data_IF_635869450976
#
_entry.id   IF_635869450976
#
_cell.length_a   1.000
_cell.length_b   1.000
_cell.length_c   1.000
_cell.angle_alpha   90.00
_cell.angle_beta   90.00
_cell.angle_gamma   90.00
#
_symmetry.space_group_name_H-M   'P 1'
#
loop_
_entity.id
_entity.type
_entity.pdbx_description
1 polymer ?
#
# COMPACT_ATOMS: atom_id res chain seq x y z
N UNK A 1 -4.60 25.90 4.34
CA UNK A 1 -4.67 25.71 3.53
C UNK A 1 -3.41 24.43 3.24
N UNK A 2 -3.71 23.29 3.05
CA UNK A 2 -3.20 22.07 3.38
C UNK A 2 -2.86 21.39 1.85
N UNK A 3 -1.79 21.80 1.25
CA UNK A 3 -1.22 21.08 -0.21
C UNK A 3 -2.09 19.97 -0.62
N UNK A 4 -2.85 19.39 -1.60
CA UNK A 4 -3.21 18.25 -2.19
C UNK A 4 -2.57 17.74 -3.29
N UNK A 5 -1.53 17.45 -2.08
CA UNK A 5 -0.11 16.24 -2.75
C UNK A 5 0.29 16.15 -1.36
N UNK A 6 -0.46 15.05 -0.96
CA UNK A 6 0.24 14.54 0.59
C UNK A 6 1.17 14.03 0.13
N UNK A 7 2.69 13.82 0.52
CA UNK A 7 3.76 13.40 0.25
C UNK A 7 3.51 12.48 1.52
N UNK A 8 2.84 10.60 0.79
CA UNK A 8 2.70 9.46 1.66
C UNK A 8 4.23 9.97 1.69
N UNK A 9 5.37 9.98 2.57
CA UNK A 9 6.34 9.58 3.16
C UNK A 9 6.35 8.32 3.39
N UNK A 10 6.87 7.21 2.30
CA UNK A 10 6.99 6.28 2.33
C UNK A 10 7.62 5.98 3.70
N UNK A 11 7.48 5.59 4.98
CA UNK A 11 8.47 5.50 6.00
C UNK A 11 9.48 4.55 5.89
N UNK A 12 10.73 4.30 5.62
CA UNK A 12 11.57 3.08 4.87
C UNK A 12 10.71 2.18 5.80
N UNK A 13 10.52 0.80 5.45
CA UNK A 13 10.48 -0.33 6.37
C UNK A 13 11.77 -1.03 6.67
N UNK A 14 11.77 -0.87 7.87
CA UNK A 14 12.80 -1.14 8.63
C UNK A 14 12.82 -2.45 9.78
N UNK A 15 13.93 -3.24 9.69
CA UNK A 15 13.62 -3.90 9.87
C UNK A 15 15.87 -4.76 10.52
N UNK A 16 15.59 -4.88 11.67
CA UNK A 16 16.66 -4.59 12.65
C UNK A 16 16.95 -5.90 13.27
N UNK A 17 18.11 -6.73 12.43
CA UNK A 17 18.85 -8.09 12.61
C UNK A 17 18.44 -8.06 14.66
N UNK A 18 17.81 -9.07 15.37
CA UNK A 18 18.16 -9.86 16.54
C UNK A 18 19.91 -10.38 16.68
N UNK A 19 20.34 -10.55 17.72
CA UNK A 19 21.51 -11.61 18.34
C UNK A 19 20.76 -12.95 18.24
N UNK A 20 21.38 -13.62 17.39
CA UNK A 20 20.71 -15.04 17.43
C UNK A 20 20.33 -15.58 15.95
N UNK A 21 19.35 -14.20 15.27
CA UNK A 21 18.74 -14.56 14.00
C UNK A 21 19.59 -14.58 13.01
N UNK A 22 18.72 -15.61 12.31
CA UNK A 22 19.28 -16.23 11.18
C UNK A 22 19.00 -15.15 10.35
N UNK A 23 19.83 -15.07 8.63
CA UNK A 23 19.38 -14.20 7.71
C UNK A 23 17.94 -14.61 7.28
N UNK A 24 17.79 -15.58 6.79
CA UNK A 24 16.23 -16.17 6.83
C UNK A 24 15.27 -15.52 7.82
N UNK A 25 15.57 -15.67 8.92
CA UNK A 25 14.45 -15.25 9.69
C UNK A 25 14.33 -13.66 9.70
N UNK A 26 15.38 -13.68 9.49
CA UNK A 26 15.74 -12.11 8.92
C UNK A 26 14.25 -11.28 7.88
N UNK A 27 14.78 -11.86 6.68
CA UNK A 27 14.53 -11.43 5.21
C UNK A 27 12.94 -12.32 5.58
N UNK A 28 12.17 -13.26 6.13
CA UNK A 28 10.95 -13.81 6.40
C UNK A 28 10.08 -12.52 7.18
N UNK A 29 11.03 -11.82 8.30
CA UNK A 29 10.19 -10.72 9.16
C UNK A 29 9.71 -9.23 8.63
N UNK A 30 10.84 -9.14 7.61
CA UNK A 30 10.74 -8.13 6.49
C UNK A 30 9.59 -8.06 5.34
N UNK A 31 9.41 -9.53 4.62
CA UNK A 31 8.54 -9.92 3.78
C UNK A 31 7.20 -9.52 4.37
N UNK A 32 6.99 -10.31 5.54
CA UNK A 32 6.20 -10.33 6.70
C UNK A 32 5.50 -8.67 6.63
N UNK A 33 6.71 -7.62 7.04
CA UNK A 33 6.17 -6.08 7.35
C UNK A 33 5.98 -5.66 6.52
N UNK A 34 6.38 -5.93 4.83
CA UNK A 34 6.05 -5.49 3.75
C UNK A 34 4.53 -5.98 3.13
N UNK A 35 4.39 -6.92 3.47
CA UNK A 35 2.61 -6.84 3.46
C UNK A 35 1.95 -6.80 4.39
N UNK A 36 2.07 -6.78 5.86
CA UNK A 36 0.79 -5.86 6.56
C UNK A 36 1.42 -4.06 6.49
N UNK A 37 2.26 -4.20 5.53
CA UNK A 37 2.00 -2.05 4.92
C UNK A 37 1.56 -1.83 3.88
N UNK A 38 1.00 -3.28 3.16
CA UNK A 38 0.31 -2.93 1.85
C UNK A 38 1.52 -2.22 0.55
N UNK A 39 2.92 -2.16 1.15
CA UNK A 39 3.76 -1.36 -0.06
C UNK A 39 3.49 -1.87 -1.23
N UNK A 40 3.61 -3.00 -1.63
CA UNK A 40 3.54 -3.32 -3.11
C UNK A 40 2.18 -2.97 -4.01
N UNK A 41 1.18 -2.98 -3.11
CA UNK A 41 -0.28 -2.28 -3.65
C UNK A 41 0.30 -0.58 -3.42
N UNK A 42 0.66 -0.01 -3.06
CA UNK A 42 0.80 1.26 -3.27
C UNK A 42 2.13 1.39 -4.06
N UNK A 43 3.15 0.69 -4.29
CA UNK A 43 4.32 0.92 -5.45
C UNK A 43 3.42 0.95 -7.12
N UNK A 44 2.51 -0.24 -7.13
CA UNK A 44 1.69 -0.48 -8.41
C UNK A 44 0.73 0.64 -8.57
N UNK A 45 -0.01 1.16 -7.45
CA UNK A 45 -0.66 2.39 -7.54
C UNK A 45 0.15 3.54 -8.32
N UNK A 46 1.40 3.54 -7.64
CA UNK A 46 2.17 5.10 -8.14
C UNK A 46 2.89 4.51 -9.31
N UNK A 47 2.47 3.66 -10.01
CA UNK A 47 3.72 3.41 -11.41
C UNK A 47 3.35 3.98 -12.06
N UNK A 48 2.00 4.11 -11.77
CA UNK A 48 1.80 5.25 -13.68
C UNK A 48 0.78 6.20 -13.06
N UNK A 49 0.57 7.37 -13.51
CA UNK A 49 0.17 8.71 -13.11
C UNK A 49 -1.54 8.18 -13.80
N UNK A 50 -2.08 8.77 -12.24
CA UNK A 50 -3.89 8.72 -12.68
C UNK A 50 -4.75 9.83 -12.13
N UNK A 51 -5.40 10.71 -13.57
CA UNK A 51 -6.30 11.98 -12.95
C UNK A 51 -6.62 11.35 -11.53
N UNK A 52 -6.65 12.91 -11.03
CA UNK A 52 -7.44 12.42 -9.36
C UNK A 52 -8.91 12.48 -9.80
N UNK A 53 -9.87 12.76 -10.92
CA UNK A 53 -10.88 12.45 -11.48
C UNK A 53 -11.35 10.75 -11.63
N UNK A 54 -10.23 10.34 -12.13
CA UNK A 54 -10.42 8.77 -12.76
C UNK A 54 -10.12 8.00 -11.32
N UNK A 55 -9.42 8.53 -10.47
CA UNK A 55 -9.67 7.29 -9.14
C UNK A 55 -10.68 7.70 -8.69
N UNK A 56 -11.58 8.78 -8.26
CA UNK A 56 -12.68 8.65 -7.77
C UNK A 56 -13.93 8.21 -8.57
N UNK A 57 -13.96 8.05 -9.53
CA UNK A 57 -15.07 7.25 -10.45
C UNK A 57 -14.81 6.13 -10.33
N UNK A 58 -13.55 5.72 -10.45
CA UNK A 58 -13.04 3.73 -10.23
C UNK A 58 -13.73 3.72 -9.04
N UNK A 59 -13.03 4.51 -7.73
CA UNK A 59 -13.54 4.41 -6.43
C UNK A 59 -14.82 3.51 -6.07
N UNK A 60 -15.67 4.94 -6.96
CA UNK A 60 -17.25 4.41 -6.84
C UNK A 60 -17.96 3.89 -7.81
N UNK A 61 -17.87 3.04 -9.02
CA UNK A 61 -17.62 2.33 -9.36
C UNK A 61 -17.70 0.53 -8.94
N UNK A 62 -16.33 0.95 -8.13
CA UNK A 62 -16.40 -0.79 -7.06
C UNK A 62 -17.29 -0.50 -6.04
N UNK A 63 -17.64 0.26 -5.58
CA UNK A 63 -18.73 0.73 -4.28
C UNK A 63 -19.91 0.35 -4.91
N UNK A 64 -20.18 0.47 -5.87
CA UNK A 64 -21.62 0.53 -7.05
C UNK A 64 -21.54 -1.10 -7.49
N UNK A 65 -20.37 -1.74 -7.79
CA UNK A 65 -20.45 -3.03 -7.74
C UNK A 65 -20.96 -3.89 -6.62
N UNK A 66 -20.32 -3.59 -5.44
CA UNK A 66 -20.19 -4.25 -4.20
C UNK A 66 -21.44 -4.43 -3.54
N UNK A 67 -22.30 -2.81 -3.90
CA UNK A 67 -23.50 -3.19 -3.34
C UNK A 67 -24.58 -4.24 -4.55
N UNK A 68 -24.28 -4.14 -5.53
CA UNK A 68 -25.56 -5.27 -6.45
C UNK A 68 -24.94 -6.86 -6.41
N UNK A 69 -23.96 -6.87 -5.69
CA UNK A 69 -24.16 -8.84 -4.99
C UNK A 69 -24.79 -8.77 -3.82
N UNK A 70 -25.00 -8.12 -2.96
CA UNK A 70 -25.72 -8.52 -1.73
C UNK A 70 -26.99 -8.04 -1.88
N UNK A 71 -28.17 -8.64 -2.46
CA UNK A 71 -29.32 -8.34 -3.44
C UNK A 71 -29.72 -9.84 -3.61
#
# INVERSE_FOLDING_TARGET
MIPKGGVHVSMATIVKKQPGQTDDQLIAAFRKKMLAEDIITEIKKREFYVKPSRVKYEKMKALKKGKRGLI
#
